data_IF_985867197451
#
_entry.id   IF_985867197451
#
_cell.length_a   1.000
_cell.length_b   1.000
_cell.length_c   1.000
_cell.angle_alpha   90.00
_cell.angle_beta   90.00
_cell.angle_gamma   90.00
#
_symmetry.space_group_name_H-M   'P 1'
#
loop_
_entity.id
_entity.type
_entity.pdbx_description
1 polymer ?
#
# COMPACT_ATOMS: atom_id res chain seq x y z
N UNK A 1 -22.14 -3.71 -10.05
CA UNK A 1 -20.90 -4.61 -9.86
C UNK A 1 -19.42 -4.34 -10.10
N UNK A 2 -18.62 -4.78 -9.37
CA UNK A 2 -17.12 -4.41 -9.71
C UNK A 2 -16.91 -5.52 -11.06
N UNK A 3 -16.15 -5.60 -12.21
CA UNK A 3 -15.31 -5.60 -12.83
C UNK A 3 -14.43 -6.58 -12.78
N UNK A 4 -13.89 -7.87 -13.74
CA UNK A 4 -12.97 -8.71 -13.00
C UNK A 4 -11.46 -8.08 -12.82
N UNK A 5 -11.51 -7.06 -13.91
CA UNK A 5 -10.21 -6.04 -13.86
C UNK A 5 -10.19 -5.30 -12.46
N UNK A 6 -11.18 -4.32 -12.40
CA UNK A 6 -11.33 -3.90 -10.95
C UNK A 6 -11.04 -4.09 -9.97
N UNK A 7 -10.91 -5.27 -9.75
CA UNK A 7 -10.90 -6.38 -8.60
C UNK A 7 -9.60 -6.86 -8.68
N UNK A 8 -9.18 -7.47 -9.85
CA UNK A 8 -7.68 -7.47 -9.92
C UNK A 8 -6.63 -6.23 -9.35
N UNK A 9 -6.94 -5.20 -10.06
CA UNK A 9 -6.34 -4.09 -9.43
C UNK A 9 -6.55 -3.31 -7.91
N UNK A 10 -7.74 -3.22 -7.40
CA UNK A 10 -7.78 -3.07 -6.13
C UNK A 10 -7.20 -4.52 -5.06
N UNK A 11 -7.22 -5.67 -5.67
CA UNK A 11 -6.05 -6.69 -4.71
C UNK A 11 -4.70 -6.14 -4.61
N UNK A 12 -4.07 -5.79 -6.31
CA UNK A 12 -2.90 -5.13 -5.94
C UNK A 12 -2.59 -4.15 -5.17
N UNK A 13 -3.30 -3.24 -5.09
CA UNK A 13 -3.29 -2.19 -4.19
C UNK A 13 -3.60 -2.37 -2.44
N UNK A 14 -4.45 -3.54 -2.25
CA UNK A 14 -4.12 -4.15 -1.13
C UNK A 14 -2.45 -5.12 -0.87
N UNK A 15 -2.42 -5.97 -1.65
CA UNK A 15 -1.39 -6.82 -1.19
C UNK A 15 -0.14 -5.89 -0.95
N UNK A 16 -0.19 -4.86 -2.01
CA UNK A 16 1.43 -4.19 -1.97
C UNK A 16 1.46 -3.24 -0.29
N UNK A 17 0.08 -2.53 0.25
CA UNK A 17 -0.05 -1.97 1.22
C UNK A 17 0.55 -2.58 2.27
N UNK A 18 -0.16 -4.42 2.39
CA UNK A 18 -0.08 -4.93 2.93
C UNK A 18 1.67 -5.70 3.46
N UNK A 19 2.26 -5.73 2.05
CA UNK A 19 3.61 -5.83 2.00
C UNK A 19 5.00 -5.24 2.69
N UNK A 20 4.32 -3.74 1.97
CA UNK A 20 4.99 -2.27 2.72
C UNK A 20 4.64 -2.18 3.86
N UNK A 21 3.61 -2.53 4.99
CA UNK A 21 3.51 -2.85 6.35
C UNK A 21 4.48 -3.69 6.85
N UNK A 22 4.57 -4.77 6.04
CA UNK A 22 5.54 -5.69 6.66
C UNK A 22 6.66 -5.65 7.32
N UNK A 23 7.16 -4.28 6.72
CA UNK A 23 8.71 -3.66 6.58
C UNK A 23 8.87 -2.56 7.68
N UNK A 24 7.13 -2.15 8.30
CA UNK A 24 6.84 -0.84 9.02
C UNK A 24 8.56 -1.00 10.78
N UNK A 25 8.45 -0.70 10.94
CA UNK A 25 9.19 -0.80 12.54
C UNK A 25 11.08 -1.26 11.99
N UNK A 26 11.19 -1.68 10.65
CA UNK A 26 12.19 -2.14 10.57
C UNK A 26 13.67 -0.77 10.17
N UNK A 27 14.40 -0.80 10.65
CA UNK A 27 15.45 -0.06 10.37
C UNK A 27 16.19 -0.02 9.15
N UNK A 28 16.61 0.84 8.49
CA UNK A 28 17.35 0.79 7.16
C UNK A 28 18.25 -0.28 7.41
N UNK A 29 19.04 -0.56 8.10
CA UNK A 29 20.56 -1.53 7.98
C UNK A 29 20.05 -2.56 7.84
N UNK A 30 19.02 -3.43 8.52
CA UNK A 30 18.36 -4.60 8.25
C UNK A 30 18.19 -4.85 7.17
N UNK A 31 16.89 -3.87 6.81
CA UNK A 31 16.53 -3.58 5.51
C UNK A 31 17.53 -3.79 4.40
N UNK A 32 18.63 -3.21 4.46
CA UNK A 32 19.67 -3.38 2.88
C UNK A 32 20.67 -4.23 3.64
N UNK A 33 21.03 -4.66 4.64
CA UNK A 33 22.03 -5.56 4.94
C UNK A 33 21.97 -7.14 5.69
N UNK A 34 20.49 -6.84 5.97
CA UNK A 34 19.73 -8.46 6.58
C UNK A 34 19.39 -9.50 5.53
N UNK A 35 19.83 -10.97 5.65
CA UNK A 35 19.57 -11.53 4.98
C UNK A 35 17.99 -12.25 5.22
N UNK A 36 17.61 -11.59 4.32
CA UNK A 36 15.89 -12.57 4.20
C UNK A 36 16.09 -14.14 4.09
N UNK A 37 16.23 -14.15 2.19
CA UNK A 37 17.01 -15.95 2.38
C UNK A 37 18.32 -15.82 1.20
N UNK A 38 18.91 -16.60 1.93
CA UNK A 38 20.01 -16.50 0.71
C UNK A 38 21.02 -15.24 0.70
N UNK A 39 21.48 -14.79 -0.29
CA UNK A 39 21.99 -13.13 -0.49
C UNK A 39 21.27 -12.30 -0.98
N UNK A 40 19.58 -12.45 -0.83
CA UNK A 40 18.54 -11.52 -0.73
C UNK A 40 17.92 -10.78 0.30
N UNK A 41 18.20 -9.38 0.61
CA UNK A 41 18.25 -8.55 1.60
C UNK A 41 16.25 -8.24 1.37
N UNK A 42 15.37 -7.15 2.19
CA UNK A 42 14.11 -6.87 1.72
C UNK A 42 14.32 -5.43 0.45
N UNK A 43 15.31 -4.76 0.41
CA UNK A 43 15.49 -3.55 -0.05
C UNK A 43 16.18 -4.32 -1.55
N UNK A 44 16.54 -5.48 -1.87
CA UNK A 44 16.78 -6.31 -2.90
C UNK A 44 15.33 -6.86 -3.84
N UNK A 45 14.80 -7.38 -2.59
CA UNK A 45 13.40 -8.30 -2.83
C UNK A 45 11.94 -6.94 -3.33
N UNK A 46 12.22 -5.81 -2.94
CA UNK A 46 11.46 -4.32 -3.25
C UNK A 46 12.14 -4.46 -4.81
N UNK A 47 13.02 -4.22 -5.29
CA UNK A 47 13.81 -3.95 -6.17
C UNK A 47 13.13 -5.24 -7.20
N UNK A 48 13.00 -6.58 -7.30
CA UNK A 48 12.63 -7.52 -7.55
C UNK A 48 11.46 -7.48 -7.71
N UNK A 49 10.18 -6.89 -6.93
CA UNK A 49 8.99 -7.12 -7.64
C UNK A 49 8.30 -6.02 -8.21
N UNK A 50 9.50 -4.42 -8.42
CA UNK A 50 9.54 -3.54 -9.25
C UNK A 50 9.59 -4.48 -11.00
N UNK A 51 10.85 -4.58 -10.76
CA UNK A 51 11.55 -5.13 -12.33
C UNK A 51 10.36 -6.38 -12.60
N UNK A 52 10.23 -6.98 -11.69
CA UNK A 52 8.71 -8.04 -12.43
C UNK A 52 7.30 -6.68 -13.02
N UNK A 53 7.32 -5.79 -12.15
CA UNK A 53 5.63 -5.51 -12.52
C UNK A 53 6.52 -4.19 -13.71
N UNK A 54 7.53 -4.38 -14.19
CA UNK A 54 7.95 -3.54 -15.37
C UNK A 54 8.00 -4.71 -16.41
N UNK A 55 8.63 -5.85 -16.28
CA UNK A 55 8.31 -7.64 -16.90
C UNK A 55 7.20 -7.32 -17.32
N UNK A 56 6.11 -7.81 -17.01
CA UNK A 56 4.76 -7.52 -17.21
C UNK A 56 4.42 -6.37 -17.59
N UNK A 57 4.18 -5.43 -17.55
CA UNK A 57 4.20 -3.84 -18.17
C UNK A 57 4.24 -4.10 -19.61
N UNK A 58 5.29 -4.16 -19.77
CA UNK A 58 6.24 -5.02 -21.48
C UNK A 58 4.79 -5.64 -22.34
N UNK A 59 4.90 -6.52 -21.23
CA UNK A 59 4.05 -8.12 -22.04
C UNK A 59 2.84 -7.40 -22.51
N UNK A 60 2.14 -6.88 -21.39
CA UNK A 60 0.72 -6.98 -22.00
C UNK A 60 0.24 -5.43 -23.22
N UNK A 61 1.94 -4.59 -23.31
CA UNK A 61 1.60 -3.65 -24.63
C UNK A 61 1.82 -4.68 -25.72
N UNK A 62 3.20 -5.81 -25.11
CA UNK A 62 3.57 -6.55 -26.76
C UNK A 62 2.45 -7.12 -26.99
N UNK A 63 1.35 -8.00 -26.35
CA UNK A 63 0.20 -8.51 -26.13
C UNK A 63 -0.61 -8.05 -26.78
N UNK A 64 -0.68 -6.70 -26.54
CA UNK A 64 -2.05 -5.84 -27.12
C UNK A 64 -1.71 -5.83 -28.76
N UNK A 65 -0.16 -5.15 -29.08
CA UNK A 65 0.15 -4.86 -30.10
C UNK A 65 0.81 -6.24 -31.44
N UNK A 66 0.57 -7.45 -30.82
CA UNK A 66 1.09 -8.57 -31.24
C UNK A 66 2.38 -8.55 -31.54
N UNK A 67 3.00 -8.31 -30.75
CA UNK A 67 4.37 -8.59 -30.83
C UNK A 67 5.22 -8.97 -29.90
N UNK A 68 4.65 -9.98 -29.34
CA UNK A 68 4.73 -11.01 -28.02
C UNK A 68 6.18 -11.63 -28.78
N UNK A 69 7.47 -11.41 -27.48
CA UNK A 69 8.92 -12.39 -28.03
C UNK A 69 8.37 -13.49 -28.68
N UNK A 70 8.70 -13.82 -29.76
CA UNK A 70 9.08 -15.27 -30.64
C UNK A 70 9.94 -16.16 -29.89
N UNK A 71 11.34 -14.98 -29.47
CA UNK A 71 12.40 -15.70 -28.91
C UNK A 71 12.29 -15.90 -27.57
N UNK A 72 11.44 -15.36 -27.02
CA UNK A 72 11.16 -15.86 -25.78
C UNK A 72 11.22 -14.30 -24.75
N UNK A 73 10.56 -14.31 -23.35
CA UNK A 73 10.70 -13.51 -22.50
C UNK A 73 11.82 -14.39 -21.22
N UNK A 74 12.84 -13.52 -21.16
CA UNK A 74 13.86 -13.92 -20.04
C UNK A 74 12.94 -13.93 -18.81
N UNK A 75 12.63 -15.35 -18.51
CA UNK A 75 12.35 -15.89 -17.14
C UNK A 75 12.86 -16.77 -16.36
N UNK A 76 14.47 -16.43 -16.44
CA UNK A 76 15.28 -17.74 -16.09
C UNK A 76 15.76 -17.19 -14.39
N UNK A 77 16.08 -18.28 -13.76
CA UNK A 77 16.79 -18.28 -12.54
C UNK A 77 17.77 -17.31 -13.05
N UNK A 78 18.07 -16.71 -14.42
CA UNK A 78 19.56 -16.27 -14.85
C UNK A 78 18.90 -14.45 -14.16
N UNK A 79 17.66 -14.39 -14.25
CA UNK A 79 17.25 -12.91 -13.79
C UNK A 79 17.46 -12.85 -12.65
N UNK A 80 17.01 -13.54 -11.83
CA UNK A 80 17.22 -13.61 -10.69
C UNK A 80 18.29 -13.20 -9.74
N UNK A 81 19.00 -14.78 -10.33
CA UNK A 81 20.54 -14.71 -10.21
C UNK A 81 21.37 -13.68 -10.14
N UNK A 82 21.14 -13.10 -11.20
CA UNK A 82 21.68 -11.51 -11.67
C UNK A 82 21.34 -10.81 -11.04
N UNK A 83 20.19 -10.43 -10.47
CA UNK A 83 19.68 -9.29 -9.75
C UNK A 83 20.49 -8.98 -8.59
N UNK A 84 20.79 -9.71 -7.12
CA UNK A 84 21.68 -9.20 -6.46
C UNK A 84 22.84 -8.80 -6.82
N UNK A 85 23.60 -9.08 -8.31
CA UNK A 85 24.81 -8.10 -8.95
C UNK A 85 24.20 -6.65 -9.69
N UNK A 86 22.94 -6.47 -10.20
CA UNK A 86 22.42 -5.53 -10.49
C UNK A 86 21.64 -4.88 -9.55
N UNK A 87 21.19 -4.84 -8.36
CA UNK A 87 21.08 -3.82 -7.14
C UNK A 87 21.36 -4.57 -5.77
N UNK A 88 22.21 -4.98 -5.83
CA UNK A 88 23.02 -5.27 -4.70
C UNK A 88 23.46 -4.30 -3.86
N UNK A 89 23.88 -2.86 -4.71
CA UNK A 89 24.50 -2.28 -4.73
C UNK A 89 23.21 -0.28 -4.28
N UNK A 90 22.18 -0.60 -4.40
CA UNK A 90 21.35 0.27 -4.71
C UNK A 90 21.07 0.56 -3.13
N UNK A 91 20.80 1.64 -2.91
CA UNK A 91 19.89 2.11 -1.78
C UNK A 91 18.58 1.82 -1.70
N UNK A 92 17.99 1.67 -0.60
CA UNK A 92 16.80 1.12 -0.47
C UNK A 92 15.56 2.24 -0.84
N UNK A 93 15.70 3.63 -0.96
CA UNK A 93 15.46 4.48 -1.69
C UNK A 93 15.10 4.18 -3.39
N UNK A 94 16.00 4.21 -3.61
CA UNK A 94 16.26 3.50 -5.08
C UNK A 94 15.23 2.08 -5.38
N UNK A 95 15.19 1.26 -4.46
CA UNK A 95 14.53 0.04 -4.83
C UNK A 95 12.95 0.35 -4.52
N UNK A 96 12.47 1.48 -3.59
CA UNK A 96 11.42 1.58 -3.52
C UNK A 96 11.12 2.26 -4.28
N UNK A 97 11.47 2.98 -4.80
CA UNK A 97 10.85 4.24 -5.79
C UNK A 97 10.76 3.45 -7.78
N UNK A 98 11.65 2.22 -7.77
CA UNK A 98 11.54 1.29 -8.42
C UNK A 98 10.35 0.40 -8.58
N UNK A 99 10.09 0.06 -7.04
CA UNK A 99 9.08 -0.50 -7.05
C UNK A 99 7.56 0.14 -7.06
N UNK A 100 7.32 1.22 -6.84
CA UNK A 100 6.45 2.09 -7.25
C UNK A 100 6.01 2.89 -8.13
N UNK A 101 7.02 2.96 -9.03
CA UNK A 101 6.85 3.30 -10.72
C UNK A 101 6.31 2.58 -11.12
N UNK A 102 7.07 1.31 -11.08
CA UNK A 102 6.94 -0.03 -11.45
C UNK A 102 5.47 -0.37 -11.76
N UNK A 103 5.09 -0.08 -10.32
CA UNK A 103 3.23 -0.50 -10.00
C UNK A 103 3.05 0.23 -10.98
N UNK A 104 2.60 1.87 -10.77
CA UNK A 104 1.79 2.86 -11.21
C UNK A 104 1.68 2.57 -13.28
N UNK A 105 3.09 2.52 -13.65
CA UNK A 105 2.79 1.51 -14.74
C UNK A 105 2.40 0.48 -15.02
N UNK A 106 2.37 -0.49 -14.41
CA UNK A 106 1.80 -2.02 -14.67
C UNK A 106 0.04 -1.49 -14.37
N UNK A 107 -0.45 -0.95 -13.46
CA UNK A 107 -1.83 -0.71 -13.28
C UNK A 107 -2.36 0.40 -14.48
N UNK A 108 -1.53 1.15 -14.87
CA UNK A 108 -2.08 2.32 -15.83
C UNK A 108 -1.87 1.12 -17.21
N UNK A 109 -1.25 0.36 -17.52
CA UNK A 109 -1.21 -0.39 -18.89
C UNK A 109 -2.22 -1.44 -18.53
N UNK A 110 -2.26 -1.88 -17.30
CA UNK A 110 -3.46 -2.62 -17.33
C UNK A 110 -5.14 -2.40 -17.48
N UNK A 111 -5.24 -1.37 -16.76
CA UNK A 111 -6.61 -0.97 -16.32
C UNK A 111 -7.13 -0.14 -18.09
N UNK A 112 -5.89 0.29 -18.98
CA UNK A 112 -6.83 0.13 -20.47
C UNK A 112 -6.32 -0.56 -20.97
N UNK A 113 -5.97 -2.03 -21.03
CA UNK A 113 -6.55 -3.04 -21.63
C UNK A 113 -8.14 -2.85 -21.62
N UNK A 114 -8.80 -3.00 -23.01
CA UNK A 114 -10.01 -3.46 -23.33
C UNK A 114 -10.42 -4.73 -22.65
N UNK A 115 -11.82 -4.82 -22.16
CA UNK A 115 -12.03 -6.29 -21.69
C UNK A 115 -12.13 -7.28 -22.14
N UNK A 116 -12.26 -7.27 -23.78
CA UNK A 116 -12.66 -8.75 -24.51
C UNK A 116 -10.95 -8.99 -24.59
N UNK A 117 -10.15 -7.97 -24.41
CA UNK A 117 -8.53 -8.82 -24.70
C UNK A 117 -7.65 -9.95 -23.42
N UNK A 118 -8.47 -9.26 -22.23
CA UNK A 118 -8.25 -9.69 -21.09
C UNK A 118 -8.13 -11.41 -21.26
N UNK A 119 -9.27 -11.91 -21.55
CA UNK A 119 -9.48 -13.56 -22.01
C UNK A 119 -8.96 -14.20 -22.75
N UNK A 120 -8.13 -13.26 -23.85
CA UNK A 120 -7.35 -13.27 -25.64
C UNK A 120 -5.93 -14.46 -24.76
N UNK A 121 -6.47 -15.74 -25.37
CA UNK A 121 -5.30 -16.69 -24.98
C UNK A 121 -3.83 -15.94 -26.11
N UNK A 122 -3.36 -15.45 -25.30
CA UNK A 122 -1.46 -15.10 -25.70
C UNK A 122 -0.56 -16.26 -25.76
N UNK A 123 0.08 -16.46 -27.20
CA UNK A 123 1.13 -17.35 -27.56
C UNK A 123 2.26 -16.68 -26.95
N UNK A 124 3.23 -17.15 -26.39
CA UNK A 124 4.59 -16.41 -26.18
C UNK A 124 5.22 -17.40 -25.80
N UNK A 125 7.12 -17.70 -25.86
CA UNK A 125 7.87 -18.12 -25.65
C UNK A 125 8.68 -17.90 -23.97
N UNK A 126 8.95 -18.94 -23.18
CA UNK A 126 9.79 -18.46 -21.61
C UNK A 126 11.52 -18.93 -22.21
N UNK A 127 12.12 -17.78 -21.95
CA UNK A 127 13.48 -18.61 -21.91
C UNK A 127 14.10 -19.14 -20.81
N UNK A 128 14.79 -20.49 -20.59
CA UNK A 128 15.07 -21.07 -19.40
C UNK A 128 16.69 -21.08 -19.76
N UNK A 129 17.59 -20.26 -19.57
CA UNK A 129 19.38 -20.39 -19.88
C UNK A 129 19.51 -20.59 -21.49
N UNK A 130 19.65 -21.47 -22.26
CA UNK A 130 19.60 -21.96 -23.18
C UNK A 130 18.78 -22.42 -23.85
N UNK A 131 17.47 -22.58 -23.10
CA UNK A 131 15.86 -23.56 -23.46
C UNK A 131 15.29 -22.39 -24.07
N UNK A 132 13.98 -23.02 -25.02
CA UNK A 132 13.28 -21.59 -25.04
C UNK A 132 11.76 -23.01 -25.13
N UNK A 133 10.96 -22.89 -23.89
CA UNK A 133 9.75 -23.13 -23.58
C UNK A 133 8.70 -22.17 -24.01
N UNK A 134 8.02 -23.65 -25.35
CA UNK A 134 6.46 -22.42 -25.80
C UNK A 134 5.86 -22.43 -24.54
N UNK A 135 4.52 -21.46 -24.30
CA UNK A 135 3.97 -21.04 -22.94
C UNK A 135 2.68 -20.18 -23.66
N UNK A 136 1.72 -20.59 -23.04
CA UNK A 136 0.26 -19.75 -23.63
C UNK A 136 0.05 -19.10 -21.66
N UNK A 137 -0.57 -17.73 -21.89
CA UNK A 137 -1.20 -16.83 -20.57
C UNK A 137 -2.57 -16.21 -21.07
N UNK A 138 -3.40 -15.62 -20.16
CA UNK A 138 -3.74 -14.48 -20.70
C UNK A 138 -3.12 -13.33 -20.06
N UNK A 139 -3.87 -11.89 -20.33
CA UNK A 139 -3.86 -10.50 -19.91
C UNK A 139 -4.05 -10.54 -18.08
N UNK A 140 -5.52 -11.26 -18.60
CA UNK A 140 -6.05 -11.18 -16.71
C UNK A 140 -5.07 -12.46 -16.30
N UNK A 141 -4.70 -13.28 -16.44
CA UNK A 141 -3.61 -14.36 -15.26
C UNK A 141 -2.48 -13.50 -14.67
N UNK A 142 -2.03 -12.87 -15.80
CA UNK A 142 -0.77 -12.34 -15.78
C UNK A 142 -0.88 -10.64 -14.61
N UNK A 143 -1.78 -10.51 -14.76
CA UNK A 143 -2.57 -9.43 -13.84
C UNK A 143 -2.99 -9.80 -12.20
N UNK A 144 -3.43 -11.11 -12.24
CA UNK A 144 -3.93 -11.76 -11.17
C UNK A 144 -2.43 -12.43 -10.05
N UNK A 145 -1.19 -13.11 -11.17
CA UNK A 145 0.08 -12.67 -10.68
C UNK A 145 0.74 -12.18 -9.80
N UNK A 146 0.67 -10.68 -10.27
CA UNK A 146 1.54 -9.56 -9.58
C UNK A 146 0.61 -9.64 -7.99
N UNK A 147 -0.99 -9.42 -7.75
CA UNK A 147 -0.98 -9.30 -6.25
C UNK A 147 -0.79 -10.75 -5.33
N UNK A 148 -0.21 -11.82 -6.28
CA UNK A 148 -0.40 -13.72 -6.05
C UNK A 148 1.49 -13.31 -5.34
N UNK A 149 2.40 -12.72 -6.50
CA UNK A 149 3.38 -12.87 -6.36
C UNK A 149 4.03 -11.65 -5.31
N UNK A 150 3.75 -10.43 -4.88
CA UNK A 150 3.48 -9.48 -3.72
C UNK A 150 3.18 -10.68 -2.73
N UNK A 151 2.24 -11.35 -2.13
CA UNK A 151 1.55 -12.16 -1.10
C UNK A 151 2.25 -13.06 -1.01
N UNK A 152 2.99 -13.50 -1.98
CA UNK A 152 4.09 -14.66 -1.52
C UNK A 152 5.13 -14.51 -1.09
N UNK A 153 5.83 -13.26 -1.49
CA UNK A 153 7.03 -12.31 -0.47
C UNK A 153 6.74 -11.69 0.54
N UNK A 154 5.69 -11.43 0.82
CA UNK A 154 4.94 -10.86 1.83
C UNK A 154 5.19 -11.90 3.03
N UNK A 155 4.54 -13.18 2.93
CA UNK A 155 4.85 -14.20 3.62
C UNK A 155 6.39 -14.57 3.92
N UNK A 156 7.11 -14.51 3.29
CA UNK A 156 8.90 -14.57 3.17
C UNK A 156 9.21 -13.44 4.33
N UNK A 157 8.49 -11.84 4.16
CA UNK A 157 8.87 -10.99 4.69
C UNK A 157 8.22 -11.38 6.76
N UNK A 158 7.39 -11.77 6.62
CA UNK A 158 6.77 -12.18 7.92
C UNK A 158 7.39 -13.25 8.72
N UNK A 159 7.95 -14.26 8.02
CA UNK A 159 9.09 -15.41 8.05
C UNK A 159 10.35 -14.33 8.62
N UNK A 160 11.18 -13.45 8.10
CA UNK A 160 11.91 -13.28 8.31
C UNK A 160 12.17 -12.18 9.67
N UNK A 161 11.09 -11.37 9.81
CA UNK A 161 10.51 -10.39 10.56
C UNK A 161 10.94 -11.30 11.89
N UNK A 162 10.31 -12.23 12.64
CA UNK A 162 10.43 -13.04 13.22
C UNK A 162 11.81 -13.56 13.82
N UNK A 163 13.43 -13.12 13.08
CA UNK A 163 14.32 -13.71 13.15
C UNK A 163 15.14 -12.31 13.55
N UNK A 164 14.53 -10.81 13.54
CA UNK A 164 15.15 -9.49 13.78
C UNK A 164 15.48 -9.33 15.31
N UNK A 165 16.10 -9.07 15.76
CA UNK A 165 16.46 -8.79 16.69
C UNK A 165 15.31 -7.34 16.99
N UNK A 166 14.90 -7.40 18.61
CA UNK A 166 14.48 -5.99 18.61
C UNK A 166 15.45 -4.36 17.87
N UNK A 167 15.05 -3.63 16.79
CA UNK A 167 16.38 -2.71 16.85
C UNK A 167 16.13 -1.49 17.47
N UNK A 168 17.39 -0.68 17.92
CA UNK A 168 17.04 0.60 18.92
C UNK A 168 17.15 1.51 17.48
N UNK A 169 17.77 1.26 16.18
CA UNK A 169 18.07 2.31 15.49
C UNK A 169 16.59 2.52 14.75
N UNK A 170 16.47 4.34 14.54
CA UNK A 170 15.69 4.69 13.92
C UNK A 170 14.96 3.60 12.89
N UNK A 171 13.60 3.67 12.62
CA UNK A 171 12.84 3.29 11.46
C UNK A 171 13.13 3.80 10.35
N UNK A 172 12.46 3.47 9.29
CA UNK A 172 13.35 3.81 7.86
C UNK A 172 11.58 4.53 6.92
N UNK A 173 12.21 5.88 7.26
CA UNK A 173 11.19 6.66 7.08
C UNK A 173 10.90 6.78 5.17
N UNK A 174 11.57 6.24 4.59
CA UNK A 174 11.64 5.50 2.85
C UNK A 174 10.38 5.00 3.05
N UNK A 175 10.25 3.46 3.85
CA UNK A 175 9.43 2.63 4.15
C UNK A 175 8.38 3.27 4.69
N UNK A 176 7.94 3.86 5.52
CA UNK A 176 6.65 4.52 5.85
C UNK A 176 6.26 5.47 5.28
N UNK A 177 6.64 6.33 4.82
CA UNK A 177 6.38 6.91 3.18
C UNK A 177 5.42 6.23 2.37
N UNK A 178 6.56 5.33 1.78
CA UNK A 178 6.34 4.53 1.14
C UNK A 178 4.44 3.63 0.79
N UNK A 179 4.76 3.03 2.40
CA UNK A 179 3.63 2.58 3.20
C UNK A 179 2.25 3.23 2.84
N UNK A 180 2.16 4.39 3.45
CA UNK A 180 1.27 5.49 3.66
C UNK A 180 0.58 5.72 2.09
N UNK A 181 1.43 6.25 1.28
CA UNK A 181 0.55 5.98 0.09
C UNK A 181 0.01 4.72 -0.38
N UNK A 182 0.49 3.32 -0.47
CA UNK A 182 0.25 2.18 -0.45
C UNK A 182 -0.73 1.91 0.33
N UNK A 183 -1.35 2.51 1.22
CA UNK A 183 -2.45 2.52 2.16
C UNK A 183 -3.67 3.30 1.82
N UNK A 184 -3.19 5.05 1.07
CA UNK A 184 -4.16 5.45 0.25
C UNK A 184 -4.65 4.71 -0.15
N UNK A 185 -3.88 4.05 -1.43
CA UNK A 185 -3.93 3.48 -2.79
C UNK A 185 -4.90 2.39 -2.83
N UNK A 186 -4.38 1.40 -1.68
CA UNK A 186 -5.92 0.33 -1.61
C UNK A 186 -6.90 0.96 -0.97
N UNK A 187 -7.18 1.39 -0.26
CA UNK A 187 -8.35 2.71 0.02
C UNK A 187 -9.21 3.03 -1.16
N UNK A 188 -8.54 4.02 -2.18
CA UNK A 188 -9.15 4.45 -2.95
C UNK A 188 -9.32 3.27 -3.98
N UNK A 189 -8.50 2.23 -3.82
CA UNK A 189 -8.83 1.36 -5.01
C UNK A 189 -10.29 0.45 -4.85
N UNK A 190 -10.34 0.02 -3.69
CA UNK A 190 -11.54 -0.46 -2.56
C UNK A 190 -12.77 0.34 -3.08
N UNK A 191 -12.53 2.07 -2.48
CA UNK A 191 -13.67 2.71 -2.88
C UNK A 191 -14.36 2.69 -4.19
N UNK A 192 -13.42 2.24 -5.01
CA UNK A 192 -13.64 2.53 -6.96
C UNK A 192 -15.05 1.19 -7.14
N UNK A 193 -14.74 0.16 -6.20
CA UNK A 193 -15.52 -0.88 -6.43
C UNK A 193 -16.81 -0.97 -6.06
N UNK A 194 -17.31 0.81 -5.19
CA UNK A 194 -18.80 1.08 -5.23
C UNK A 194 -19.01 1.91 -5.91
N UNK A 195 -20.36 1.80 -6.81
CA UNK A 195 -21.18 1.46 -7.53
C UNK A 195 -21.40 3.50 -7.14
N UNK A 196 -21.60 4.61 -7.84
CA UNK A 196 -21.48 5.89 -7.51
C UNK A 196 -22.39 6.15 -7.16
N UNK A 197 -23.68 5.43 -7.36
CA UNK A 197 -25.08 5.85 -6.74
C UNK A 197 -25.07 5.30 -5.68
N UNK A 198 -24.33 4.25 -4.82
CA UNK A 198 -24.71 3.77 -3.73
C UNK A 198 -23.62 4.11 -2.76
N UNK A 199 -22.84 4.98 -3.29
CA UNK A 199 -21.76 5.56 -2.09
C UNK A 199 -22.27 6.68 -0.63
N UNK A 200 -23.77 6.95 -1.40
CA UNK A 200 -24.06 7.61 -0.26
C UNK A 200 -25.17 7.00 0.10
N UNK A 201 -25.65 5.71 0.18
CA UNK A 201 -26.86 4.68 0.27
C UNK A 201 -26.39 3.47 0.99
N UNK A 202 -25.45 3.03 0.52
CA UNK A 202 -25.03 1.69 1.15
C UNK A 202 -24.12 1.68 2.53
N UNK A 203 -24.24 1.06 3.36
CA UNK A 203 -23.49 0.87 4.32
C UNK A 203 -22.17 -0.15 3.94
N UNK A 204 -20.84 0.45 4.13
CA UNK A 204 -19.81 -0.31 4.27
C UNK A 204 -19.05 -0.39 5.08
N UNK A 205 -18.79 0.39 6.42
CA UNK A 205 -18.59 0.39 8.22
C UNK A 205 -19.63 0.46 8.81
N UNK A 206 -20.64 -1.01 9.63
CA UNK A 206 -21.15 -1.04 10.62
C UNK A 206 -22.57 -0.26 10.23
N UNK A 207 -23.31 1.04 10.86
CA UNK A 207 -24.00 1.58 9.68
C UNK A 207 -23.92 2.95 8.94
N UNK A 208 -22.14 2.94 9.41
CA UNK A 208 -22.06 4.35 7.93
C UNK A 208 -21.72 3.85 6.55
N UNK A 209 -22.20 4.98 6.09
CA UNK A 209 -21.98 5.19 4.36
C UNK A 209 -20.19 5.00 3.76
N UNK A 210 -20.26 5.09 2.75
CA UNK A 210 -19.29 5.37 2.26
C UNK A 210 -18.75 7.42 2.43
N UNK A 211 -19.19 7.74 2.35
CA UNK A 211 -19.33 9.30 2.69
C UNK A 211 -18.75 9.28 4.05
N UNK A 212 -19.60 8.96 5.15
CA UNK A 212 -19.02 8.87 6.32
C UNK A 212 -18.04 8.49 6.74
N UNK A 213 -17.27 7.34 5.85
CA UNK A 213 -16.37 7.17 6.51
C UNK A 213 -15.19 7.75 5.75
N UNK A 214 -15.13 8.45 4.16
CA UNK A 214 -14.36 9.30 4.02
C UNK A 214 -14.06 10.84 5.21
N UNK A 215 -15.01 10.99 5.34
CA UNK A 215 -15.13 12.30 6.35
C UNK A 215 -14.29 11.81 7.28
N UNK A 216 -14.82 10.42 8.07
CA UNK A 216 -14.28 10.29 9.38
C UNK A 216 -12.75 10.29 9.42
N UNK A 217 -12.34 9.50 8.14
CA UNK A 217 -10.48 9.53 7.57
C UNK A 217 -10.23 10.62 7.50
N UNK A 218 -10.73 11.64 7.13
CA UNK A 218 -10.19 13.35 6.94
C UNK A 218 -10.06 13.80 8.23
N UNK A 219 -11.19 13.43 9.02
CA UNK A 219 -11.11 14.11 10.79
C UNK A 219 -10.22 13.70 11.01
N UNK A 220 -9.53 12.18 11.20
CA UNK A 220 -8.69 11.49 11.45
C UNK A 220 -7.14 12.10 11.11
N UNK A 221 -7.06 12.21 9.89
CA UNK A 221 -5.53 12.54 9.08
C UNK A 221 -5.53 13.90 9.43
N UNK A 222 -6.61 14.97 9.67
CA UNK A 222 -5.80 16.35 10.21
C UNK A 222 -5.65 16.15 11.76
N UNK A 223 -6.48 15.07 12.41
CA UNK A 223 -5.91 15.21 13.86
C UNK A 223 -4.29 14.23 14.16
N UNK A 224 -3.79 13.50 12.80
CA UNK A 224 -2.89 12.81 12.65
C UNK A 224 -1.89 13.97 12.53
N UNK A 225 -2.37 15.15 11.56
CA UNK A 225 -1.07 15.68 11.09
C UNK A 225 -1.08 17.25 11.95
N UNK A 226 -1.84 17.35 12.96
CA UNK A 226 -1.87 18.22 14.10
C UNK A 226 -1.05 17.75 15.46
N UNK A 227 -1.36 16.32 15.71
CA UNK A 227 -0.15 15.29 16.47
C UNK A 227 0.73 15.49 15.95
N UNK A 228 1.55 15.36 14.85
CA UNK A 228 2.41 14.77 14.27
C UNK A 228 3.39 16.54 14.07
N UNK A 229 2.77 17.22 13.79
CA UNK A 229 3.21 18.81 14.05
C UNK A 229 3.80 18.83 15.63
N UNK A 230 2.60 18.98 16.18
CA UNK A 230 3.16 19.45 17.98
C UNK A 230 4.24 18.19 18.46
N UNK A 231 4.89 17.29 18.16
CA UNK A 231 5.53 16.38 18.40
C UNK A 231 6.97 17.12 17.63
N UNK A 232 7.33 17.67 16.10
CA UNK A 232 8.15 17.91 16.05
C UNK A 232 8.32 19.73 16.30
N UNK A 233 7.35 19.90 17.32
CA UNK A 233 7.77 21.45 18.25
C UNK A 233 7.46 22.23 16.85
N UNK A 234 6.41 22.29 15.62
CA UNK A 234 5.66 23.10 15.36
C UNK A 234 4.26 24.03 15.75
N UNK A 235 4.08 25.08 15.61
CA UNK A 235 3.02 25.20 16.03
C UNK A 235 1.66 24.39 15.23
N UNK A 236 0.94 23.53 16.10
CA UNK A 236 -0.22 22.62 15.86
C UNK A 236 -1.23 23.74 16.11
N UNK A 237 -2.75 23.70 15.72
CA UNK A 237 -3.94 24.53 15.83
C UNK A 237 -4.16 23.29 17.16
N UNK A 238 -4.82 24.41 17.98
CA UNK A 238 -5.11 23.33 19.58
C UNK A 238 -5.74 21.80 19.06
N UNK A 239 -5.79 21.27 19.47
CA UNK A 239 -6.14 19.73 19.39
C UNK A 239 -7.33 20.08 20.11
N UNK A 240 -8.38 20.37 19.48
CA UNK A 240 -9.66 20.63 19.89
C UNK A 240 -10.53 19.56 20.23
N UNK A 241 -10.09 18.19 20.49
CA UNK A 241 -10.42 16.67 20.60
C UNK A 241 -9.79 16.98 22.28
N UNK A 242 -10.49 17.25 23.13
CA UNK A 242 -10.45 17.59 24.90
C UNK A 242 -10.35 16.34 25.38
N UNK A 243 -9.22 15.47 25.55
CA UNK A 243 -9.46 14.23 26.62
C UNK A 243 -10.04 13.83 27.67
N UNK A 244 -10.94 15.38 28.07
CA UNK A 244 -12.64 15.41 28.34
C UNK A 244 -13.53 14.57 27.61
N UNK A 245 -13.54 14.65 26.10
CA UNK A 245 -14.36 13.66 25.59
C UNK A 245 -14.10 12.03 25.64
N UNK A 246 -13.92 11.76 27.13
CA UNK A 246 -12.91 10.47 27.32
C UNK A 246 -14.52 9.10 26.23
N UNK A 247 -14.82 9.28 25.64
CA UNK A 247 -15.52 8.57 24.60
C UNK A 247 -14.95 8.87 23.15
N UNK A 248 -14.27 8.33 22.42
CA UNK A 248 -13.93 8.22 20.84
C UNK A 248 -15.40 7.88 20.35
N UNK A 249 -15.95 7.43 20.85
CA UNK A 249 -16.99 6.59 19.74
C UNK A 249 -18.08 7.98 19.82
N UNK A 250 -18.47 8.61 20.86
CA UNK A 250 -19.12 10.10 20.80
C UNK A 250 -18.27 10.99 20.11
N UNK A 251 -17.08 11.12 19.79
CA UNK A 251 -16.66 12.27 19.08
C UNK A 251 -16.65 11.55 17.64
N UNK A 252 -16.50 10.09 17.22
CA UNK A 252 -16.45 9.96 15.65
C UNK A 252 -18.26 10.30 15.23
N UNK A 253 -18.88 10.19 16.36
CA UNK A 253 -20.64 10.17 15.85
C UNK A 253 -20.73 11.70 15.58
N UNK A 254 -20.00 12.78 16.53
CA UNK A 254 -20.18 13.79 16.26
C UNK A 254 -19.94 14.62 14.63
N UNK A 255 -18.44 14.02 14.46
CA UNK A 255 -17.80 14.06 13.15
C UNK A 255 -18.63 13.81 12.49
N UNK A 256 -19.04 12.49 12.01
CA UNK A 256 -20.22 11.87 11.19
C UNK A 256 -20.95 12.21 10.66
N UNK A 257 -21.87 13.12 11.57
CA UNK A 257 -22.74 14.12 12.10
C UNK A 257 -22.27 15.28 11.23
N UNK A 258 -21.16 15.85 11.51
CA UNK A 258 -21.26 16.99 10.80
C UNK A 258 -20.89 16.67 9.32
N UNK A 259 -20.22 15.42 8.96
CA UNK A 259 -19.37 15.11 7.55
C UNK A 259 -20.87 15.05 6.89
N UNK A 260 -21.78 14.32 7.47
CA UNK A 260 -23.46 14.29 6.77
C UNK A 260 -24.04 15.56 5.88
N UNK A 261 -23.74 16.56 6.02
CA UNK A 261 -24.32 17.97 5.63
C UNK A 261 -23.06 18.43 4.67
N UNK A 262 -22.03 18.10 4.28
CA UNK A 262 -21.56 17.85 3.27
C UNK A 262 -21.95 17.02 2.13
N UNK A 263 -21.54 17.49 0.40
CA UNK A 263 -21.54 16.73 -0.39
C UNK A 263 -20.92 15.36 -0.28
N UNK A 264 -20.60 14.31 -1.15
CA UNK A 264 -19.50 13.26 -0.94
C UNK A 264 -18.25 13.83 -2.08
N UNK A 265 -18.55 14.68 -2.68
CA UNK A 265 -17.14 14.69 -3.13
C UNK A 265 -16.27 16.13 -2.46
N UNK A 266 -17.20 16.84 -1.43
CA UNK A 266 -16.30 17.89 -0.27
C UNK A 266 -15.72 16.56 1.14
N UNK A 267 -16.11 15.75 0.79
CA UNK A 267 -15.59 14.91 1.72
C UNK A 267 -14.48 13.89 1.15
N UNK A 268 -14.69 13.55 0.16
CA UNK A 268 -13.52 12.83 -0.73
C UNK A 268 -12.53 14.07 -0.99
N UNK A 269 -12.26 15.40 -1.46
CA UNK A 269 -11.83 16.00 -1.65
C UNK A 269 -10.57 16.45 -0.58
N UNK A 270 -11.24 16.77 0.34
CA UNK A 270 -10.77 16.89 2.00
C UNK A 270 -10.08 15.36 2.58
N UNK A 271 -10.42 14.20 2.40
CA UNK A 271 -9.51 13.27 2.57
C UNK A 271 -8.19 13.09 1.82
N UNK A 272 -8.56 13.63 0.34
CA UNK A 272 -6.97 13.12 -0.24
C UNK A 272 -6.50 14.59 0.21
N UNK A 273 -6.61 16.03 0.57
CA UNK A 273 -5.79 16.80 0.79
C UNK A 273 -5.17 16.50 2.63
N UNK A 274 -6.15 16.13 3.47
CA UNK A 274 -5.82 15.71 4.34
C UNK A 274 -4.69 14.72 4.93
N UNK A 275 -4.28 13.61 3.35
CA UNK A 275 -3.98 12.66 3.39
C UNK A 275 -2.49 13.43 2.70
N UNK A 276 -2.83 14.27 1.89
CA UNK A 276 -1.67 14.54 1.17
C UNK A 276 -0.46 15.45 1.66
N UNK A 277 -1.60 16.50 2.73
CA UNK A 277 -0.79 17.62 3.27
C UNK A 277 0.34 16.66 4.73
N UNK A 278 -0.49 15.38 5.30
CA UNK A 278 0.48 14.31 5.98
C UNK A 278 1.77 13.47 5.49
N UNK A 279 1.25 13.55 4.05
CA UNK A 279 2.82 12.97 3.25
C UNK A 279 3.79 14.38 3.15
N UNK A 280 3.59 15.31 2.74
CA UNK A 280 4.06 16.02 2.25
C UNK A 280 5.16 16.44 3.75
N UNK A 281 4.10 16.84 4.33
CA UNK A 281 5.17 17.35 6.07
C UNK A 281 6.15 15.94 6.45
N UNK A 282 5.95 14.62 6.00
CA UNK A 282 6.95 13.50 6.45
C UNK A 282 7.35 14.16 5.61
N UNK A 283 7.67 14.67 3.92
CA UNK A 283 8.76 14.55 3.27
C UNK A 283 9.77 15.58 3.59
N UNK A 284 9.21 16.68 4.44
CA UNK A 284 9.99 17.81 5.20
C UNK A 284 10.70 17.79 6.09
N UNK A 285 10.37 16.88 6.77
CA UNK A 285 10.94 16.51 8.50
C UNK A 285 12.62 15.41 7.78
N UNK A 286 13.94 15.46 9.30
CA UNK A 286 14.53 14.24 8.84
C UNK A 286 14.26 13.29 9.88
N UNK A 287 15.08 12.56 9.08
CA UNK A 287 15.32 10.70 10.21
C UNK A 287 15.01 10.81 11.57
N UNK A 288 15.63 11.73 12.40
CA UNK A 288 16.02 12.18 13.39
C UNK A 288 15.15 12.70 14.17
N UNK A 289 14.53 13.77 13.87
CA UNK A 289 12.75 14.20 13.79
C UNK A 289 12.01 13.75 13.69
N UNK A 290 11.90 12.16 12.97
CA UNK A 290 10.46 10.99 13.06
C UNK A 290 10.65 10.20 14.12
N UNK A 291 12.04 10.18 14.49
CA UNK A 291 12.02 8.84 15.51
C UNK A 291 12.60 9.57 16.82
N UNK A 292 12.73 11.02 17.41
CA UNK A 292 13.15 11.15 18.50
C UNK A 292 11.61 10.77 19.49
N UNK A 293 12.03 10.38 20.48
CA UNK A 293 11.18 10.22 21.08
C UNK A 293 10.46 11.54 22.01
N UNK A 294 9.10 11.38 22.12
CA UNK A 294 7.96 12.48 22.55
C UNK A 294 7.55 11.98 23.77
N UNK A 295 7.86 12.81 24.59
CA UNK A 295 7.67 13.29 26.21
C UNK A 295 6.96 14.29 26.72
N UNK A 296 6.00 14.65 25.42
CA UNK A 296 4.54 15.66 25.83
C UNK A 296 3.32 14.63 26.08
N UNK A 297 2.53 15.74 26.95
CA UNK A 297 1.26 15.37 27.16
C UNK A 297 0.22 15.06 26.44
N UNK A 298 0.42 15.94 24.92
CA UNK A 298 -0.28 16.11 23.81
C UNK A 298 -0.73 14.43 23.24
N UNK A 299 0.11 13.82 23.19
CA UNK A 299 -0.35 12.77 22.47
C UNK A 299 0.48 10.92 23.19
N UNK A 300 -0.73 10.04 22.80
CA UNK A 300 0.06 8.58 23.58
C UNK A 300 0.70 8.23 22.49
N UNK A 301 1.66 8.66 21.39
CA UNK A 301 2.61 7.74 20.78
C UNK A 301 3.85 8.45 20.91
N UNK A 302 4.25 7.41 21.35
CA UNK A 302 6.16 7.70 21.64
C UNK A 302 6.96 8.52 20.38
N UNK A 303 6.56 8.74 19.39
CA UNK A 303 7.18 9.37 18.30
C UNK A 303 6.34 9.54 16.96
N UNK A 304 6.88 11.00 16.23
CA UNK A 304 6.49 11.29 15.49
C UNK A 304 6.16 10.04 14.23
N UNK A 305 6.98 9.04 14.52
CA UNK A 305 6.99 7.64 13.64
C UNK A 305 5.53 6.88 13.95
N UNK A 306 5.40 6.68 15.69
CA UNK A 306 4.27 5.99 15.94
C UNK A 306 3.18 6.44 15.42
N UNK A 307 2.95 8.03 15.60
CA UNK A 307 1.70 8.43 15.53
C UNK A 307 1.46 8.18 13.74
N UNK A 308 2.54 8.70 13.18
CA UNK A 308 2.28 8.28 11.55
C UNK A 308 2.02 6.53 10.95
N UNK A 309 2.72 5.78 11.38
CA UNK A 309 2.42 4.62 11.43
C UNK A 309 0.43 4.18 11.98
N UNK A 310 0.40 4.68 12.98
CA UNK A 310 -1.57 4.50 13.25
C UNK A 310 -1.91 5.37 12.24
N UNK A 311 -1.42 6.54 11.68
CA UNK A 311 -2.37 6.75 10.36
C UNK A 311 -2.63 6.04 9.16
N UNK A 312 -1.54 4.95 8.54
CA UNK A 312 -1.20 3.88 7.79
C UNK A 312 -2.23 2.92 8.48
N UNK A 313 -2.35 2.70 9.56
CA UNK A 313 -3.12 1.44 10.16
C UNK A 313 -4.50 1.18 10.07
N UNK A 314 -4.58 2.95 10.23
CA UNK A 314 -6.09 3.38 9.85
C UNK A 314 -6.81 3.35 8.68
N UNK A 315 -6.23 3.31 7.96
CA UNK A 315 -6.45 3.35 6.41
C UNK A 315 -6.63 1.80 5.46
N UNK A 316 -5.81 0.84 6.06
CA UNK A 316 -6.01 -0.75 6.17
C UNK A 316 -7.21 -1.08 6.87
N UNK A 317 -7.40 -0.48 8.20
CA UNK A 317 -8.67 -0.78 9.23
C UNK A 317 -9.85 -0.94 7.75
N UNK A 318 -9.99 0.96 7.56
CA UNK A 318 -11.34 0.92 7.08
C UNK A 318 -11.55 0.20 5.67
N UNK A 319 -10.12 0.10 4.86
CA UNK A 319 -9.96 -0.43 3.67
C UNK A 319 -10.76 -2.37 3.62
N UNK A 320 -9.71 -2.90 4.54
CA UNK A 320 -10.46 -3.75 5.14
C UNK A 320 -12.30 -4.45 5.66
N UNK A 321 -12.33 -3.10 6.34
CA UNK A 321 -14.18 -3.27 6.60
C UNK A 321 -14.59 -3.49 5.66
N UNK A 322 -14.49 -2.14 4.71
CA UNK A 322 -15.49 -1.62 3.68
C UNK A 322 -15.40 -3.37 2.48
N UNK A 323 -14.25 -3.70 2.60
CA UNK A 323 -14.13 -5.00 1.21
C UNK A 323 -14.65 -5.98 2.41
N UNK A 324 -15.02 -6.28 3.66
CA UNK A 324 -15.77 -7.68 4.31
C UNK A 324 -17.18 -7.21 4.14
N UNK A 325 -17.64 -5.84 4.05
CA UNK A 325 -19.40 -5.44 4.61
C UNK A 325 -19.54 -5.56 3.40
N UNK A 326 -19.00 -5.08 1.78
CA UNK A 326 -19.45 -5.37 0.83
C UNK A 326 -19.15 -7.06 0.22
N UNK A 327 -18.61 -8.04 0.84
CA UNK A 327 -18.88 -9.42 0.26
C UNK A 327 -17.91 -9.41 -0.96
N UNK A 328 -16.87 -8.46 -0.97
CA UNK A 328 -15.66 -8.59 -1.93
C UNK A 328 -15.18 -9.52 -2.08
N UNK A 329 -14.88 -10.15 -2.78
CA UNK A 329 -13.70 -11.64 -3.22
C UNK A 329 -12.86 -11.25 -3.47
N UNK A 330 -12.51 -11.28 -1.62
CA UNK A 330 -10.78 -11.26 -1.32
C UNK A 330 -9.96 -12.12 -1.03
N UNK A 331 -9.29 -12.38 -0.90
CA UNK A 331 -8.12 -13.66 0.07
C UNK A 331 -8.96 -12.92 1.71
N UNK A 332 -8.47 -13.52 2.53
CA UNK A 332 -9.40 -13.59 4.11
C UNK A 332 -8.77 -12.56 4.72
N UNK A 333 -7.34 -12.63 4.31
CA UNK A 333 -6.31 -11.69 5.18
C UNK A 333 -6.14 -10.44 4.86
N UNK A 334 -6.69 -10.30 4.29
CA UNK A 334 -7.59 -8.83 3.33
C UNK A 334 -8.99 -8.50 3.84
N UNK A 335 -9.76 -9.18 4.25
CA UNK A 335 -10.58 -8.92 4.94
C UNK A 335 -11.02 -8.23 6.00
N UNK A 336 -9.35 -8.78 7.05
CA UNK A 336 -9.60 -8.47 8.23
C UNK A 336 -8.06 -7.67 8.51
N UNK A 337 -8.20 -7.03 9.39
CA UNK A 337 -6.88 -5.90 9.61
C UNK A 337 -6.62 -6.54 10.90
N UNK A 338 -5.55 -6.39 11.82
CA UNK A 338 -5.12 -6.34 12.63
C UNK A 338 -4.14 -5.68 13.31
N UNK A 339 -4.43 -4.23 13.87
CA UNK A 339 -3.22 -3.41 14.13
C UNK A 339 -2.42 -3.82 14.93
N UNK A 340 -1.68 -3.32 15.37
CA UNK A 340 -0.11 -3.23 16.15
C UNK A 340 -0.88 -3.63 17.66
N UNK A 341 -1.45 -2.70 18.06
CA UNK A 341 -1.84 -1.85 19.33
C UNK A 341 -2.69 -2.23 19.66
N UNK A 342 -3.33 -3.30 19.50
CA UNK A 342 -4.92 -3.73 19.63
C UNK A 342 -4.79 -5.25 20.91
N UNK A 343 -3.48 -5.45 21.69
CA UNK A 343 -3.30 -6.27 22.21
C UNK A 343 -4.19 -6.03 23.56
#
# INVERSE_FOLDING_TARGET
MATEKELIVARMAAVRAHLLRELIGIDEQALTTGHLYGDWTAANLLAHLGEYDGLYSQMVRDALSGQLPKTGVDYSDTRDHLLPNRVGTWSLERSVELLINARIEFVKVFSSTPDNQLKTRQRFSWKFGNKTGRSTGTINTWGQWRFMHDAGHMGDLQEWRKTLPESPLPPSKVILHAALEAARDDLWATVALIPISDRETIPVCGAWTLKDVLGHLADWDDWYLNTFSAMIGEPSTALSWSADEADGNALNEKLVIASRKQSLKQVSDHCKVARAALITELQSISDDMLADPYGGEDSSYPSAYHCLWAALDHYLDHAAIIRRELKLKFPKYLLHFKDAYSA
#
